data_IF_124958517155
#
_entry.id   IF_124958517155
#
_cell.length_a   1.000
_cell.length_b   1.000
_cell.length_c   1.000
_cell.angle_alpha   90.00
_cell.angle_beta   90.00
_cell.angle_gamma   90.00
#
_symmetry.space_group_name_H-M   'P 1'
#
loop_
_entity.id
_entity.type
_entity.pdbx_description
1 polymer ?
#
# COMPACT_ATOMS: atom_id res chain seq x y z
N UNK A 1 -2.33 -1.23 31.29
CA UNK A 1 -3.37 -1.20 29.66
C UNK A 1 -2.47 -1.81 29.58
N UNK A 2 -2.57 -2.89 27.87
CA UNK A 2 -2.01 -3.38 27.30
C UNK A 2 -1.17 -2.67 26.19
N UNK A 3 -0.04 -2.71 25.71
CA UNK A 3 0.66 -2.16 24.54
C UNK A 3 -0.27 -2.24 23.36
N UNK A 4 -0.74 -1.02 22.72
CA UNK A 4 -1.17 -0.93 21.36
C UNK A 4 -0.22 -0.90 20.43
N UNK A 5 -0.17 -2.08 19.18
CA UNK A 5 1.16 -1.73 18.10
C UNK A 5 0.22 -0.98 16.92
N UNK A 6 1.39 -0.42 16.36
CA UNK A 6 1.36 0.08 14.87
C UNK A 6 1.61 -1.21 14.12
N UNK A 7 0.46 -1.04 13.29
CA UNK A 7 1.00 -2.10 11.83
C UNK A 7 0.54 -1.20 10.73
N UNK A 8 1.42 -0.86 9.68
CA UNK A 8 1.91 -0.85 8.46
C UNK A 8 1.00 -2.02 7.33
N UNK A 9 -0.16 -2.18 7.06
CA UNK A 9 -0.60 -3.44 5.95
C UNK A 9 -0.41 -2.84 4.66
N UNK A 10 0.79 -3.18 4.10
CA UNK A 10 1.29 -3.08 2.70
C UNK A 10 0.70 -3.70 1.62
N UNK A 11 0.94 -3.48 0.66
CA UNK A 11 0.41 -4.22 -0.51
C UNK A 11 1.12 -5.63 -0.85
N UNK A 12 2.40 -4.53 -0.78
CA UNK A 12 4.03 -5.85 -0.82
C UNK A 12 4.26 -6.31 -0.03
N UNK A 13 4.69 -5.44 1.14
CA UNK A 13 5.15 -5.85 2.40
C UNK A 13 4.52 -5.01 3.62
N UNK A 14 4.64 -6.05 4.50
CA UNK A 14 4.06 -5.23 6.01
C UNK A 14 4.99 -4.98 6.92
N UNK A 15 4.68 -4.63 7.97
CA UNK A 15 5.30 -3.61 9.22
C UNK A 15 4.94 -3.64 10.43
N UNK A 16 5.37 -4.32 11.73
CA UNK A 16 4.77 -3.70 12.75
C UNK A 16 5.34 -3.13 13.69
N UNK A 17 5.34 -2.04 14.67
CA UNK A 17 6.29 -1.66 15.54
C UNK A 17 5.17 -1.45 16.65
N UNK A 18 5.74 -1.15 17.94
CA UNK A 18 5.52 -0.65 19.13
C UNK A 18 5.85 0.60 19.67
N UNK A 19 5.61 1.18 20.76
CA UNK A 19 6.56 2.47 21.76
C UNK A 19 6.80 1.30 23.00
N UNK A 20 7.78 1.89 22.77
CA UNK A 20 8.95 1.11 23.78
C UNK A 20 10.11 2.23 24.71
N UNK A 21 10.57 2.38 25.56
CA UNK A 21 11.58 3.06 25.81
C UNK A 21 11.16 4.32 25.75
N UNK A 22 10.22 5.70 25.05
CA UNK A 22 10.27 7.25 24.70
C UNK A 22 10.22 6.59 23.14
N UNK A 23 10.48 5.22 22.61
CA UNK A 23 11.12 5.75 21.13
C UNK A 23 9.79 4.39 20.49
N UNK A 24 9.48 4.82 18.72
CA UNK A 24 8.62 3.53 18.21
C UNK A 24 10.02 2.29 17.80
N UNK A 25 9.43 1.43 17.80
CA UNK A 25 10.49 0.04 17.95
C UNK A 25 9.71 -1.17 16.77
N UNK A 26 10.20 -0.99 15.49
CA UNK A 26 10.56 -1.60 15.00
C UNK A 26 10.70 -2.98 14.96
N UNK A 27 9.67 -4.03 15.04
CA UNK A 27 9.57 -5.54 15.62
C UNK A 27 10.52 -6.75 14.26
N UNK A 28 11.32 -7.18 14.19
CA UNK A 28 11.73 -8.37 13.53
C UNK A 28 10.81 -9.57 13.63
N UNK A 29 10.54 -9.66 12.39
CA UNK A 29 9.72 -11.19 12.75
C UNK A 29 10.50 -12.49 13.12
N UNK A 30 9.97 -13.47 13.01
CA UNK A 30 10.49 -15.08 13.20
C UNK A 30 11.75 -15.09 11.98
N UNK A 31 11.50 -14.90 10.97
CA UNK A 31 12.48 -15.01 9.84
C UNK A 31 13.68 -13.76 9.66
N UNK A 32 13.89 -13.02 10.78
CA UNK A 32 14.91 -12.04 11.64
C UNK A 32 14.66 -10.49 10.79
N UNK A 33 13.39 -10.28 9.87
CA UNK A 33 13.36 -9.26 8.98
C UNK A 33 11.96 -8.29 10.18
N UNK A 34 12.54 -7.36 9.20
CA UNK A 34 12.01 -5.75 10.01
C UNK A 34 11.15 -5.95 9.19
N UNK A 35 10.26 -6.22 8.12
CA UNK A 35 9.46 -6.07 7.37
C UNK A 35 9.03 -7.66 6.54
N UNK A 36 7.62 -7.91 6.26
CA UNK A 36 7.23 -9.19 6.21
C UNK A 36 6.28 -9.03 4.59
N UNK A 37 6.36 -10.15 4.35
CA UNK A 37 6.16 -9.85 2.34
C UNK A 37 4.46 -10.23 3.00
N UNK A 38 3.52 -9.55 2.44
CA UNK A 38 2.09 -9.27 2.19
C UNK A 38 1.70 -10.76 1.70
N UNK A 39 2.04 -11.56 1.63
CA UNK A 39 1.93 -13.10 0.92
C UNK A 39 1.19 -14.42 1.72
N UNK A 40 0.23 -14.75 1.47
CA UNK A 40 -0.65 -15.96 2.11
C UNK A 40 -0.56 -17.18 0.96
N UNK A 41 0.46 -18.26 1.41
CA UNK A 41 -0.04 -19.79 0.70
C UNK A 41 -0.53 -20.92 1.37
N UNK A 42 -1.29 -21.44 0.64
CA UNK A 42 -1.95 -22.61 1.01
C UNK A 42 -1.31 -23.85 0.59
N UNK A 43 -1.31 -25.17 1.53
CA UNK A 43 -0.61 -26.18 1.29
C UNK A 43 -1.59 -27.37 1.76
N UNK A 44 -1.33 -28.27 0.98
CA UNK A 44 -2.49 -29.29 1.28
C UNK A 44 -2.78 -29.93 2.59
N UNK A 45 -3.74 -30.34 3.23
CA UNK A 45 -3.52 -30.81 4.41
C UNK A 45 -4.55 -29.49 4.84
N UNK A 46 -4.77 -27.80 4.50
CA UNK A 46 -5.25 -26.99 5.10
C UNK A 46 -4.02 -26.23 6.05
N UNK A 47 -2.86 -26.56 6.06
CA UNK A 47 -1.98 -25.10 6.80
C UNK A 47 -2.15 -24.44 5.74
N UNK A 48 -1.19 -22.85 6.26
CA UNK A 48 -1.26 -21.65 6.20
C UNK A 48 0.16 -20.94 6.28
N UNK A 49 1.14 -20.63 4.96
CA UNK A 49 2.55 -19.91 5.18
C UNK A 49 2.27 -18.38 5.15
N UNK A 50 2.60 -17.52 5.67
CA UNK A 50 2.28 -16.49 5.70
C UNK A 50 4.11 -15.42 5.47
N UNK A 51 4.19 -14.70 4.76
CA UNK A 51 5.51 -14.16 4.32
C UNK A 51 6.47 -14.61 3.25
N UNK A 52 7.31 -14.93 4.32
CA UNK A 52 8.78 -15.41 3.22
C UNK A 52 8.49 -16.96 3.05
N UNK A 53 7.73 -17.88 4.02
CA UNK A 53 7.18 -18.81 3.44
C UNK A 53 6.19 -19.31 2.34
N UNK A 54 5.23 -18.48 2.64
CA UNK A 54 4.58 -18.19 1.88
C UNK A 54 5.58 -17.51 0.17
N UNK A 55 5.76 -16.38 -0.07
CA UNK A 55 6.65 -16.16 -0.93
C UNK A 55 7.46 -17.01 -1.58
N UNK A 56 8.38 -18.04 -0.72
CA UNK A 56 9.03 -19.17 -1.33
C UNK A 56 8.20 -20.24 -2.70
N UNK A 57 7.58 -20.53 -2.01
CA UNK A 57 6.03 -21.37 -1.93
C UNK A 57 5.58 -20.96 -3.86
N UNK A 58 5.60 -19.70 -3.92
CA UNK A 58 4.69 -19.12 -5.35
C UNK A 58 5.20 -19.26 -6.38
N UNK A 59 6.26 -19.74 -6.79
CA UNK A 59 7.19 -20.22 -8.00
C UNK A 59 6.21 -22.10 -8.07
N UNK A 60 5.92 -22.72 -7.20
CA UNK A 60 5.98 -24.04 -7.53
C UNK A 60 4.58 -24.19 -7.37
N UNK A 61 3.67 -23.49 -6.38
CA UNK A 61 2.33 -23.37 -6.28
C UNK A 61 1.52 -22.15 -6.49
N UNK A 62 1.70 -21.14 -7.52
CA UNK A 62 1.02 -19.76 -8.10
C UNK A 62 -0.28 -20.10 -7.30
N UNK A 63 -0.83 -21.18 -7.94
CA UNK A 63 -2.44 -20.85 -8.28
C UNK A 63 -3.23 -20.80 -6.42
N UNK A 64 -2.24 -20.78 -5.33
CA UNK A 64 -2.62 -20.96 -4.14
C UNK A 64 -1.82 -20.30 -3.44
N UNK A 65 -1.28 -19.50 -3.78
CA UNK A 65 -0.52 -18.23 -3.01
C UNK A 65 -1.03 -16.93 -3.57
N UNK A 66 -1.53 -16.29 -2.77
CA UNK A 66 -1.81 -15.70 -2.51
C UNK A 66 -1.15 -13.64 -2.20
N UNK A 67 -1.18 -12.69 -3.17
CA UNK A 67 -0.10 -11.45 -2.72
C UNK A 67 -1.13 -10.29 -3.56
N UNK A 68 -0.43 -9.53 -3.04
CA UNK A 68 -1.65 -8.22 -3.37
C UNK A 68 -2.73 -7.69 -3.59
N UNK A 69 -3.30 -8.68 -2.36
CA UNK A 69 -4.69 -8.49 -2.17
C UNK A 69 -5.00 -7.39 -1.83
N UNK A 70 -4.95 -6.41 -0.80
CA UNK A 70 -4.86 -5.16 -0.77
C UNK A 70 -5.37 -4.22 -1.73
N UNK A 71 -5.27 -4.69 -3.18
CA UNK A 71 -5.98 -3.77 -4.66
C UNK A 71 -7.46 -4.79 -4.82
N UNK A 72 -7.94 -5.74 -4.21
CA UNK A 72 -9.02 -5.96 -4.11
C UNK A 72 -9.98 -5.40 -2.59
N UNK A 73 -9.50 -4.95 -1.74
CA UNK A 73 -9.64 -4.09 -0.38
C UNK A 73 -10.87 -3.38 -0.52
N UNK A 74 -12.06 -3.39 -0.38
CA UNK A 74 -13.26 -2.66 -0.41
C UNK A 74 -13.52 -2.70 -1.83
N UNK A 75 -13.46 -2.98 -2.94
CA UNK A 75 -13.23 -2.93 -4.05
C UNK A 75 -14.69 -3.46 -4.68
N UNK A 76 -15.58 -3.57 -5.74
CA UNK A 76 -16.35 -4.32 -6.06
C UNK A 76 -15.62 -5.13 -7.45
N UNK A 77 -16.53 -6.21 -7.70
CA UNK A 77 -15.51 -7.30 -8.78
C UNK A 77 -15.19 -6.71 -10.29
N UNK A 78 -16.46 -5.54 -10.33
CA UNK A 78 -15.84 -4.70 -12.15
C UNK A 78 -15.21 -4.12 -11.86
N UNK A 79 -15.32 -3.58 -10.25
CA UNK A 79 -13.45 -2.42 -10.11
C UNK A 79 -12.18 -3.18 -10.42
N UNK A 80 -12.25 -4.39 -9.59
CA UNK A 80 -10.56 -4.90 -9.80
C UNK A 80 -10.74 -5.86 -11.00
N UNK A 81 -11.33 -6.08 -11.68
CA UNK A 81 -11.31 -6.67 -12.61
C UNK A 81 -9.78 -7.04 -13.46
N UNK A 82 -9.26 -5.90 -14.10
CA UNK A 82 -8.54 -5.85 -14.21
C UNK A 82 -6.51 -6.67 -13.34
N UNK A 83 -7.21 -6.34 -12.15
CA UNK A 83 -5.96 -6.92 -11.36
C UNK A 83 -5.95 -8.18 -10.70
N UNK A 84 -7.45 -8.96 -11.26
CA UNK A 84 -8.00 -10.04 -11.40
C UNK A 84 -6.98 -10.90 -12.28
N UNK A 85 -7.33 -10.29 -13.49
CA UNK A 85 -6.68 -10.81 -14.67
C UNK A 85 -4.93 -11.05 -14.38
N UNK A 86 -4.48 -10.16 -13.77
CA UNK A 86 -2.71 -10.08 -13.86
C UNK A 86 -2.36 -11.53 -12.54
N UNK A 87 -3.26 -11.64 -11.81
CA UNK A 87 -2.82 -12.62 -10.80
C UNK A 87 -2.81 -14.22 -11.08
N UNK A 88 -2.12 -15.43 -10.32
CA UNK A 88 -2.33 -16.61 -10.82
C UNK A 88 -2.94 -17.21 -10.21
N UNK A 89 -3.46 -16.06 -9.37
CA UNK A 89 -4.73 -17.02 -8.39
C UNK A 89 -6.24 -16.73 -8.76
N UNK A 90 -7.30 -17.74 -8.36
CA UNK A 90 -8.46 -17.24 -8.88
C UNK A 90 -9.23 -16.60 -8.36
N UNK A 91 -9.86 -15.52 -9.13
CA UNK A 91 -10.52 -14.43 -8.44
C UNK A 91 -11.93 -14.82 -8.67
N UNK A 92 -13.28 -14.69 -7.72
CA UNK A 92 -14.41 -15.03 -8.79
C UNK A 92 -15.35 -14.17 -8.02
N UNK A 93 -16.25 -13.72 -8.82
CA UNK A 93 -17.54 -12.51 -8.68
C UNK A 93 -18.43 -13.59 -7.79
N UNK A 94 -18.86 -13.30 -6.43
CA UNK A 94 -19.49 -13.49 -5.96
C UNK A 94 -20.67 -11.94 -4.92
N UNK A 95 -21.85 -12.37 -5.56
CA UNK A 95 -22.82 -11.13 -5.65
C UNK A 95 -21.76 -9.75 -5.94
N UNK A 96 -21.06 -9.43 -7.15
CA UNK A 96 -21.04 -8.12 -7.28
C UNK A 96 -19.43 -7.98 -6.52
N UNK A 97 -18.62 -8.52 -5.77
CA UNK A 97 -17.56 -8.69 -4.94
C UNK A 97 -16.00 -9.96 -5.05
N UNK A 98 -15.19 -9.30 -5.21
CA UNK A 98 -14.03 -10.04 -6.10
C UNK A 98 -13.84 -11.28 -4.32
N UNK A 99 -14.20 -12.56 -4.45
CA UNK A 99 -13.38 -13.27 -3.46
C UNK A 99 -12.54 -14.27 -4.42
N UNK A 100 -11.27 -14.84 -3.48
CA UNK A 100 -10.14 -15.35 -3.77
C UNK A 100 -10.62 -17.10 -3.60
N UNK A 101 -10.74 -17.93 -4.43
CA UNK A 101 -10.94 -19.47 -4.63
C UNK A 101 -9.86 -20.20 -4.59
N UNK A 102 -9.82 -21.18 -3.55
CA UNK A 102 -8.77 -22.08 -3.39
C UNK A 102 -9.64 -22.77 -3.21
N UNK A 103 -9.10 -24.37 -3.66
CA UNK A 103 -10.07 -25.53 -3.97
C UNK A 103 -11.71 -25.27 -3.64
N UNK A 104 -12.01 -25.51 -2.44
CA UNK A 104 -13.79 -25.06 -2.50
C UNK A 104 -14.32 -24.10 -1.58
N UNK A 105 -13.03 -23.56 -0.99
CA UNK A 105 -13.55 -22.57 -0.15
C UNK A 105 -13.39 -20.46 -1.00
N UNK A 106 -14.01 -19.91 -0.89
CA UNK A 106 -13.89 -18.47 -1.64
C UNK A 106 -13.46 -17.76 0.07
N UNK A 107 -12.23 -16.54 0.02
CA UNK A 107 -11.83 -16.31 1.16
C UNK A 107 -12.29 -14.53 0.65
N UNK A 108 -12.54 -13.76 1.49
CA UNK A 108 -12.72 -12.37 0.91
C UNK A 108 -11.52 -11.55 1.13
N UNK A 109 -11.66 -10.48 0.59
CA UNK A 109 -9.83 -9.99 0.35
C UNK A 109 -9.54 -9.53 2.64
N UNK A 110 -10.59 -9.45 2.99
CA UNK A 110 -10.55 -9.27 4.54
C UNK A 110 -9.49 -10.33 4.99
N UNK A 111 -10.76 -11.36 4.88
CA UNK A 111 -9.97 -12.86 5.32
C UNK A 111 -8.43 -13.21 5.19
N UNK A 112 -7.86 -12.82 3.85
CA UNK A 112 -6.42 -12.76 3.59
C UNK A 112 -5.64 -11.56 3.95
N UNK A 113 -6.45 -10.72 4.00
CA UNK A 113 -5.60 -9.60 4.80
C UNK A 113 -5.40 -9.91 6.66
N UNK A 114 -6.66 -10.35 7.04
CA UNK A 114 -6.40 -11.25 8.30
C UNK A 114 -5.71 -11.94 9.04
N UNK A 115 -5.21 -12.50 7.90
CA UNK A 115 -3.72 -14.00 7.84
C UNK A 115 -2.59 -13.22 8.38
N UNK A 116 -2.62 -12.16 7.42
CA UNK A 116 -1.46 -11.49 7.24
C UNK A 116 -0.96 -10.54 8.69
N UNK A 117 -2.55 -9.75 9.35
CA UNK A 117 -2.51 -9.09 10.61
C UNK A 117 -2.20 -10.30 11.43
N UNK A 118 -2.62 -11.30 11.47
CA UNK A 118 -2.54 -13.16 12.42
C UNK A 118 -0.81 -12.68 12.48
N UNK A 119 0.18 -12.40 11.68
CA UNK A 119 0.96 -12.54 11.76
C UNK A 119 1.96 -11.99 12.33
N UNK A 120 1.85 -10.54 11.57
CA UNK A 120 1.79 -9.04 12.37
C UNK A 120 1.34 -9.37 14.09
N UNK A 121 0.07 -9.58 14.76
CA UNK A 121 0.05 -9.57 15.90
C UNK A 121 0.70 -11.00 16.49
N UNK A 122 1.14 -12.07 16.07
CA UNK A 122 1.79 -12.91 16.61
C UNK A 122 3.50 -12.69 16.41
N UNK A 123 3.71 -11.68 15.70
CA UNK A 123 5.34 -11.32 15.48
C UNK A 123 5.42 -10.10 17.27
N UNK A 124 4.66 -9.74 17.16
CA UNK A 124 4.61 -8.24 18.70
C UNK A 124 4.53 -8.89 20.01
N UNK A 125 3.10 -10.32 19.74
CA UNK A 125 3.31 -11.25 20.87
C UNK A 125 4.70 -11.63 21.23
N UNK A 126 5.04 -12.43 20.61
CA UNK A 126 6.64 -13.20 20.44
C UNK A 126 7.86 -12.12 20.86
N UNK A 127 7.63 -10.37 20.77
CA UNK A 127 8.76 -10.26 21.24
C UNK A 127 8.21 -9.33 22.21
N UNK A 128 7.09 -8.64 22.75
CA UNK A 128 6.27 -8.57 24.44
C UNK A 128 6.04 -9.68 24.87
N UNK A 129 6.44 -10.74 24.47
CA UNK A 129 5.96 -11.89 26.22
C UNK A 129 4.93 -11.48 26.56
N UNK A 130 3.68 -11.21 25.81
CA UNK A 130 2.28 -10.79 26.02
C UNK A 130 1.48 -10.98 25.11
N UNK A 131 0.22 -11.46 25.64
CA UNK A 131 -1.38 -11.04 24.67
C UNK A 131 -0.88 -9.51 24.12
N UNK A 132 -1.38 -8.58 22.43
CA UNK A 132 -1.50 -8.86 22.02
C UNK A 132 -3.42 -8.06 21.49
N UNK A 133 -3.98 -7.24 21.80
CA UNK A 133 -5.38 -7.16 21.77
C UNK A 133 -5.75 -6.03 20.66
N UNK A 134 -5.01 -4.83 21.09
CA UNK A 134 -5.50 -3.99 20.48
C UNK A 134 -4.35 -3.39 19.39
N UNK A 135 -4.57 -2.63 17.85
CA UNK A 135 -3.67 -1.96 16.91
C UNK A 135 -4.57 -0.80 16.53
N UNK A 136 -3.40 0.10 15.93
CA UNK A 136 -3.53 0.93 15.18
C UNK A 136 -2.91 0.39 13.84
N UNK A 137 -4.34 0.69 12.59
CA UNK A 137 -3.91 -0.03 11.36
C UNK A 137 -3.21 1.52 10.47
N UNK A 138 -2.69 1.07 9.33
CA UNK A 138 -2.84 1.98 8.47
C UNK A 138 -3.44 2.00 7.18
N UNK A 139 -3.83 3.06 6.36
CA UNK A 139 -4.53 2.57 5.02
C UNK A 139 -3.84 3.99 4.62
N UNK A 140 -4.07 3.55 2.71
CA UNK A 140 -3.45 4.59 2.00
C UNK A 140 -4.42 5.93 1.87
N UNK A 141 -4.00 7.72 2.39
CA UNK A 141 -4.74 8.57 2.53
C UNK A 141 -5.74 8.45 1.13
N UNK A 142 -5.58 8.04 0.05
CA UNK A 142 -6.69 7.84 -0.98
C UNK A 142 -7.66 7.00 -1.11
N UNK A 143 -7.87 6.00 -0.25
CA UNK A 143 -8.86 4.86 0.05
C UNK A 143 -9.82 5.91 0.55
N UNK A 144 -10.99 5.14 -0.26
CA UNK A 144 -11.87 5.51 0.24
C UNK A 144 -12.66 5.00 1.07
N UNK A 145 -14.09 5.15 1.70
CA UNK A 145 -14.81 4.97 3.52
C UNK A 145 -14.71 3.13 2.81
N UNK A 146 -15.33 2.40 2.41
CA UNK A 146 -15.46 1.13 1.64
C UNK A 146 -14.25 -0.02 1.98
N UNK A 147 -13.05 0.85 1.50
CA UNK A 147 -11.54 0.22 1.62
C UNK A 147 -11.09 0.31 3.05
N UNK A 148 -11.39 1.78 4.12
CA UNK A 148 -11.20 1.67 5.40
C UNK A 148 -12.07 0.90 6.36
N UNK A 149 -13.00 0.77 5.75
CA UNK A 149 -14.29 -0.25 6.46
C UNK A 149 -13.53 -1.46 6.56
N UNK A 150 -13.35 -1.75 4.93
CA UNK A 150 -12.84 -3.11 4.91
C UNK A 150 -11.50 -4.10 5.55
N UNK A 151 -10.59 -2.54 5.96
CA UNK A 151 -9.14 -2.86 6.40
C UNK A 151 -9.44 -3.54 8.23
N UNK A 152 -10.42 -2.38 8.45
CA UNK A 152 -11.03 -2.51 10.12
C UNK A 152 -11.41 -3.85 10.34
N UNK A 153 -12.43 -4.06 9.35
CA UNK A 153 -12.93 -5.75 9.29
C UNK A 153 -11.64 -6.17 9.56
N UNK A 154 -10.91 -6.36 8.52
CA UNK A 154 -9.38 -7.37 8.28
C UNK A 154 -8.88 -7.35 9.76
N UNK A 155 -8.76 -6.50 10.24
CA UNK A 155 -8.15 -6.25 11.89
C UNK A 155 -9.05 -7.15 13.35
N UNK A 156 -10.34 -6.61 12.81
CA UNK A 156 -11.53 -7.65 13.37
C UNK A 156 -11.35 -9.23 13.41
N UNK A 157 -11.45 -9.53 12.27
CA UNK A 157 -11.19 -10.60 11.41
C UNK A 157 -9.76 -11.42 12.44
N UNK A 158 -9.04 -11.20 12.38
CA UNK A 158 -7.71 -11.30 12.57
C UNK A 158 -7.25 -11.57 14.95
N UNK A 159 -8.30 -11.13 15.05
CA UNK A 159 -8.97 -10.79 16.86
C UNK A 159 -7.89 -9.86 17.01
N UNK A 160 -7.79 -8.05 16.30
CA UNK A 160 -7.73 -7.31 16.87
C UNK A 160 -8.34 -6.41 17.16
N UNK A 161 -8.59 -5.52 17.82
CA UNK A 161 -9.26 -4.23 18.17
C UNK A 161 -8.76 -3.27 17.63
N UNK A 162 -9.21 -2.63 16.32
CA UNK A 162 -8.81 -1.63 16.15
C UNK A 162 -9.00 -0.33 16.38
N UNK A 163 -7.99 0.46 17.47
CA UNK A 163 -8.45 1.16 17.94
C UNK A 163 -8.33 2.74 16.82
N UNK A 164 -8.08 2.83 16.12
CA UNK A 164 -7.79 3.79 15.13
C UNK A 164 -7.28 3.39 13.62
N UNK A 165 -7.81 3.48 12.35
CA UNK A 165 -7.51 3.55 11.03
C UNK A 165 -6.86 5.03 11.19
N UNK A 166 -5.36 4.75 10.67
CA UNK A 166 -4.61 6.20 10.53
C UNK A 166 -3.80 6.35 8.90
N UNK A 167 -4.08 7.26 7.78
CA UNK A 167 -3.45 7.37 6.91
C UNK A 167 -2.47 7.49 6.79
N UNK A 168 -1.56 6.10 5.89
CA UNK A 168 -0.33 6.20 6.17
C UNK A 168 1.08 7.54 5.61
N UNK A 169 0.32 8.36 4.93
CA UNK A 169 1.37 9.42 4.82
C UNK A 169 0.93 10.61 5.97
N UNK A 170 0.19 10.47 6.45
CA UNK A 170 -0.13 11.02 7.98
C UNK A 170 0.72 9.96 9.20
N UNK A 171 1.07 8.99 8.84
CA UNK A 171 1.71 8.03 10.07
C UNK A 171 3.15 8.62 9.87
N UNK A 172 3.58 8.75 8.77
CA UNK A 172 5.21 8.54 8.49
C UNK A 172 5.41 10.21 9.12
N UNK A 173 4.47 11.03 8.49
CA UNK A 173 4.86 12.67 9.27
C UNK A 173 4.84 12.83 10.76
N UNK A 174 3.89 11.86 11.47
CA UNK A 174 3.99 12.26 12.54
C UNK A 174 5.41 11.05 13.55
N UNK A 175 6.30 10.35 12.65
CA UNK A 175 7.23 9.46 13.05
C UNK A 175 8.55 10.51 12.45
N UNK A 176 7.99 11.47 11.11
CA UNK A 176 9.46 12.22 10.56
C UNK A 176 9.20 13.66 11.82
N UNK A 177 8.08 13.86 12.37
CA UNK A 177 7.88 14.90 12.89
C UNK A 177 7.68 14.90 14.52
N UNK A 178 8.03 13.98 15.29
CA UNK A 178 7.71 14.08 16.57
C UNK A 178 8.69 14.47 17.36
N UNK A 179 10.49 14.28 17.31
CA UNK A 179 11.25 15.60 18.25
C UNK A 179 11.47 16.45 17.16
N UNK A 180 10.74 16.93 16.47
CA UNK A 180 10.66 18.17 15.96
C UNK A 180 9.36 19.02 16.33
N UNK A 181 8.29 19.07 16.46
CA UNK A 181 7.28 19.39 17.29
C UNK A 181 7.32 20.70 17.82
N UNK A 182 8.73 21.55 18.27
CA UNK A 182 8.17 23.15 18.36
C UNK A 182 9.04 23.61 17.10
N UNK A 183 8.58 23.05 16.06
CA UNK A 183 9.19 23.85 14.57
C UNK A 183 7.91 23.96 13.87
N UNK A 184 7.21 25.34 13.30
CA UNK A 184 6.45 25.10 12.09
C UNK A 184 7.22 25.00 11.02
N UNK A 185 6.64 23.57 10.54
CA UNK A 185 7.02 23.33 9.42
C UNK A 185 5.65 23.20 8.22
N UNK A 186 6.26 23.61 6.90
CA UNK A 186 5.18 22.48 5.74
C UNK A 186 5.96 21.30 4.87
N UNK A 187 5.56 20.25 5.24
CA UNK A 187 5.96 19.09 4.74
C UNK A 187 5.23 18.51 3.78
N UNK A 188 5.85 17.66 2.45
CA UNK A 188 5.01 16.97 1.20
C UNK A 188 5.72 15.54 1.82
N UNK A 189 4.97 14.25 1.99
CA UNK A 189 5.03 13.12 1.61
C UNK A 189 3.92 12.87 0.84
N UNK A 190 5.64 12.18 -0.07
CA UNK A 190 5.24 11.33 -0.91
C UNK A 190 5.48 9.71 -0.91
N UNK A 191 4.18 8.89 -1.09
CA UNK A 191 4.18 7.94 -0.82
C UNK A 191 3.93 7.13 -1.95
N UNK A 192 5.18 6.67 -2.31
CA UNK A 192 4.70 5.46 -3.79
C UNK A 192 5.23 4.18 -3.11
N UNK A 193 3.47 3.48 -2.67
CA UNK A 193 4.33 1.71 -2.25
C UNK A 193 3.95 0.96 -3.23
N UNK A 194 3.51 -0.53 -3.22
CA UNK A 194 3.34 -1.64 -3.97
C UNK A 194 2.64 -1.44 -4.84
N UNK A 195 1.46 -0.98 -4.14
CA UNK A 195 -0.32 -1.11 -5.23
C UNK A 195 -0.89 0.07 -4.82
N UNK A 196 0.04 1.41 -4.42
CA UNK A 196 -0.80 2.85 -4.35
C UNK A 196 -0.11 3.72 -4.48
N UNK A 197 -0.06 4.69 -4.76
CA UNK A 197 0.33 6.18 -4.75
C UNK A 197 -0.30 6.94 -4.11
N UNK A 198 0.40 7.91 -2.95
CA UNK A 198 -0.50 8.91 -1.94
C UNK A 198 0.76 10.59 -2.36
N UNK A 199 -0.23 11.81 -2.20
CA UNK A 199 0.65 12.82 -1.59
C UNK A 199 -0.34 13.22 -0.66
N UNK A 200 0.44 13.67 0.09
CA UNK A 200 0.05 14.45 1.26
C UNK A 200 0.60 15.92 1.69
N UNK A 201 -0.19 17.04 1.58
CA UNK A 201 0.94 18.15 2.43
C UNK A 201 0.09 18.55 3.91
N UNK A 202 1.18 18.68 4.77
CA UNK A 202 1.07 18.89 6.07
C UNK A 202 1.81 19.76 6.40
N UNK A 203 0.85 20.61 7.45
CA UNK A 203 1.96 21.59 8.72
C UNK A 203 1.70 20.80 9.50
N UNK A 204 2.83 20.95 10.20
CA UNK A 204 2.96 20.80 11.69
C UNK A 204 3.67 22.12 12.43
N UNK A 205 3.13 22.55 13.77
CA UNK A 205 3.79 23.07 14.98
C UNK A 205 3.08 22.55 16.05
N UNK A 206 3.92 23.43 17.27
CA UNK A 206 3.35 23.85 18.45
C UNK A 206 2.26 21.92 18.94
N UNK A 207 3.14 20.68 18.51
CA UNK A 207 2.29 19.95 18.81
C UNK A 207 1.22 19.11 17.82
N UNK A 208 0.73 20.09 17.24
CA UNK A 208 -0.66 20.20 15.79
C UNK A 208 0.34 19.58 14.67
N UNK A 209 -0.40 18.44 14.20
CA UNK A 209 -0.25 17.57 12.65
C UNK A 209 -1.57 17.67 11.78
N UNK A 210 -1.21 18.66 10.79
CA UNK A 210 -2.52 19.13 9.89
C UNK A 210 -2.33 18.55 8.77
N UNK A 211 -3.16 17.42 8.32
CA UNK A 211 -3.31 18.07 6.51
C UNK A 211 -3.98 18.73 6.23
N UNK A 212 -3.50 19.40 5.22
CA UNK A 212 -3.85 20.19 4.26
C UNK A 212 -4.69 20.10 2.96
N UNK A 213 -4.18 18.97 2.56
CA UNK A 213 -4.62 18.01 1.60
C UNK A 213 -4.13 17.01 1.09
N UNK A 214 -4.72 16.27 0.37
CA UNK A 214 -4.32 14.91 0.03
C UNK A 214 -4.69 14.48 -1.48
N UNK A 215 -3.81 13.68 -2.38
CA UNK A 215 -4.59 13.16 -3.37
C UNK A 215 -3.89 12.10 -3.95
N UNK A 216 -4.37 11.20 -4.83
CA UNK A 216 -3.61 9.85 -5.14
C UNK A 216 -3.91 9.31 -6.18
N UNK A 217 -3.39 8.11 -6.30
CA UNK A 217 -3.92 6.99 -7.31
C UNK A 217 -4.01 5.58 -6.32
N UNK A 218 -4.65 4.66 -6.53
CA UNK A 218 -5.08 3.49 -5.67
C UNK A 218 -4.63 1.92 -6.46
N UNK A 219 -4.54 2.44 -7.84
CA UNK A 219 -4.39 1.56 -8.46
C UNK A 219 -2.59 1.75 -9.07
N UNK A 220 -1.53 2.70 -8.44
CA UNK A 220 0.02 3.00 -9.29
C UNK A 220 0.59 2.84 -7.97
N UNK A 221 1.32 2.05 -8.11
CA UNK A 221 2.28 1.55 -7.50
C UNK A 221 3.24 0.52 -8.10
N UNK A 222 4.59 -0.44 -7.12
CA UNK A 222 5.24 -1.01 -7.37
C UNK A 222 5.12 -1.92 -8.73
N UNK A 223 3.70 -3.10 -7.87
CA UNK A 223 3.45 -3.57 -9.18
C UNK A 223 3.19 -3.73 -10.51
N UNK A 224 3.03 -2.47 -10.88
CA UNK A 224 2.83 -1.68 -12.05
C UNK A 224 4.45 -1.72 -13.06
N UNK A 225 5.03 -1.08 -11.90
CA UNK A 225 6.31 -1.14 -12.59
C UNK A 225 6.89 -2.47 -12.58
N UNK A 226 6.68 -3.56 -12.01
CA UNK A 226 6.68 -4.47 -12.52
C UNK A 226 6.40 -5.01 -13.69
N UNK A 227 4.91 -4.99 -13.72
CA UNK A 227 4.61 -5.57 -14.96
C UNK A 227 5.24 -4.95 -16.27
N UNK A 228 5.22 -3.41 -16.28
CA UNK A 228 5.88 -2.99 -17.53
C UNK A 228 7.47 -3.96 -17.85
N UNK A 229 8.26 -4.29 -16.90
CA UNK A 229 9.21 -5.22 -17.33
C UNK A 229 8.92 -6.83 -17.30
N UNK A 230 7.87 -7.25 -17.00
CA UNK A 230 6.90 -8.44 -17.18
C UNK A 230 6.90 -8.56 -18.89
N UNK A 231 6.12 -7.48 -19.43
CA UNK A 231 5.43 -7.38 -20.55
C UNK A 231 6.27 -7.36 -21.46
N UNK A 232 7.63 -6.44 -21.31
CA UNK A 232 9.03 -6.77 -22.22
C UNK A 232 9.40 -8.22 -22.05
N UNK A 233 9.48 -8.76 -20.99
CA UNK A 233 10.06 -9.81 -21.33
C UNK A 233 9.48 -10.93 -21.74
N UNK A 234 7.98 -11.06 -21.74
CA UNK A 234 7.06 -12.04 -22.46
C UNK A 234 6.98 -11.47 -24.45
N UNK A 235 6.60 -10.04 -24.23
CA UNK A 235 7.12 -9.45 -25.76
C UNK A 235 8.43 -10.25 -26.38
N UNK A 236 9.40 -9.75 -25.73
CA UNK A 236 10.88 -10.24 -26.43
C UNK A 236 10.97 -12.01 -26.54
N UNK A 237 10.65 -12.54 -25.74
CA UNK A 237 10.98 -14.03 -25.95
C UNK A 237 9.97 -14.40 -26.93
N UNK A 238 8.63 -14.31 -26.94
CA UNK A 238 7.46 -14.33 -28.09
C UNK A 238 8.28 -14.28 -29.46
N UNK A 239 9.09 -12.72 -29.33
CA UNK A 239 9.36 -12.48 -30.97
C UNK A 239 10.81 -13.01 -31.02
N UNK A 240 11.50 -13.60 -30.33
CA UNK A 240 12.42 -14.68 -30.99
C UNK A 240 12.36 -16.20 -30.69
N UNK A 241 11.10 -16.53 -29.78
CA UNK A 241 10.72 -17.90 -29.56
C UNK A 241 9.76 -18.67 -30.64
N UNK A 242 8.57 -17.39 -30.80
CA UNK A 242 7.39 -17.64 -30.98
C UNK A 242 6.66 -18.51 -30.00
N UNK A 243 6.93 -17.89 -28.72
CA UNK A 243 5.93 -18.66 -27.33
C UNK A 243 5.38 -17.82 -26.45
N UNK A 244 4.31 -17.69 -26.40
CA UNK A 244 4.13 -17.12 -25.52
C UNK A 244 3.86 -17.61 -23.95
N UNK A 245 4.36 -16.68 -22.78
CA UNK A 245 4.70 -16.95 -21.75
C UNK A 245 3.95 -16.85 -20.86
N UNK A 246 2.56 -16.02 -21.21
CA UNK A 246 1.43 -15.48 -20.44
C UNK A 246 0.26 -16.59 -19.97
N UNK A 247 0.97 -17.67 -21.13
CA UNK A 247 -0.39 -18.87 -20.60
C UNK A 247 0.51 -19.74 -19.87
N UNK A 248 1.49 -19.63 -19.18
CA UNK A 248 1.93 -20.89 -18.25
C UNK A 248 2.23 -20.39 -16.55
N UNK A 249 1.32 -20.17 -15.45
CA UNK A 249 1.19 -19.39 -14.76
C UNK A 249 2.79 -19.38 -13.78
N UNK A 250 3.05 -21.06 -13.71
CA UNK A 250 4.62 -21.10 -13.29
C UNK A 250 5.95 -19.93 -14.04
N UNK A 251 5.67 -19.87 -15.22
CA UNK A 251 6.95 -19.13 -15.99
C UNK A 251 6.17 -17.58 -15.47
N UNK A 252 4.96 -17.07 -15.60
CA UNK A 252 4.78 -15.87 -15.29
C UNK A 252 4.84 -15.73 -13.87
N UNK A 253 4.67 -16.31 -12.87
CA UNK A 253 5.25 -16.44 -11.43
C UNK A 253 6.88 -16.19 -11.40
N UNK A 254 7.66 -16.82 -12.35
CA UNK A 254 9.16 -16.61 -12.35
C UNK A 254 9.89 -15.42 -13.24
N UNK A 255 9.22 -14.61 -13.88
CA UNK A 255 9.23 -13.39 -14.53
C UNK A 255 8.69 -12.63 -13.31
N UNK A 256 7.91 -12.60 -12.45
CA UNK A 256 7.01 -11.78 -11.72
C UNK A 256 8.05 -11.13 -10.83
N UNK A 257 9.08 -12.26 -9.92
CA UNK A 257 9.79 -12.66 -9.17
C UNK A 257 11.26 -11.84 -9.92
N UNK A 258 11.64 -12.52 -10.91
CA UNK A 258 12.79 -11.59 -11.70
C UNK A 258 12.33 -10.07 -11.62
N UNK A 259 11.53 -9.75 -12.31
CA UNK A 259 10.94 -8.36 -12.56
C UNK A 259 10.92 -7.53 -11.83
N UNK A 260 10.81 -7.75 -9.96
CA UNK A 260 10.64 -7.34 -9.06
C UNK A 260 11.95 -7.54 -8.55
N UNK A 261 12.32 -7.99 -8.78
CA UNK A 261 14.43 -7.96 -8.70
C UNK A 261 15.55 -7.15 -8.86
N UNK A 262 15.08 -7.50 -10.56
CA UNK A 262 15.47 -6.37 -11.61
C UNK A 262 15.11 -5.06 -10.89
N UNK A 263 14.29 -4.59 -10.91
CA UNK A 263 13.54 -3.43 -10.55
C UNK A 263 14.43 -3.01 -8.65
N UNK A 264 14.12 -3.41 -8.14
CA UNK A 264 15.00 -3.16 -6.81
C UNK A 264 16.84 -3.02 -7.29
N UNK A 265 16.83 -3.70 -7.96
CA UNK A 265 18.60 -3.72 -8.50
C UNK A 265 18.81 -2.45 -8.81
N UNK A 266 17.73 -2.56 -10.16
CA UNK A 266 18.35 -0.81 -11.02
C UNK A 266 18.33 0.32 -9.91
N UNK A 267 17.67 -0.05 -8.44
CA UNK A 267 17.92 1.62 -7.98
C UNK A 267 19.48 1.43 -7.28
N UNK A 268 20.10 0.89 -7.49
CA UNK A 268 21.57 0.83 -7.30
C UNK A 268 22.78 0.57 -8.10
N UNK A 269 22.28 -0.06 -9.02
CA UNK A 269 23.04 -0.35 -10.24
C UNK A 269 22.15 -0.08 -11.64
N UNK A 270 23.49 0.32 -12.43
CA UNK A 270 22.76 1.05 -13.84
C UNK A 270 22.64 -0.02 -14.96
N UNK A 271 22.81 -1.55 -14.41
CA UNK A 271 22.37 -2.26 -15.53
C UNK A 271 21.90 -3.44 -14.29
N UNK A 272 21.30 -4.68 -14.92
CA UNK A 272 20.55 -5.86 -14.39
C UNK A 272 20.79 -7.06 -15.56
N UNK A 273 20.80 -7.88 -15.43
CA UNK A 273 20.96 -9.35 -16.10
C UNK A 273 19.41 -10.53 -15.07
N UNK A 274 18.73 -10.65 -15.90
CA UNK A 274 17.57 -11.54 -15.72
C UNK A 274 18.13 -12.48 -16.62
N UNK A 275 17.82 -13.68 -15.58
CA UNK A 275 18.12 -14.89 -15.84
C UNK A 275 17.26 -16.43 -15.19
N UNK A 276 16.36 -16.37 -16.54
CA UNK A 276 15.55 -17.97 -16.10
C UNK A 276 15.91 -19.00 -16.86
N UNK A 277 16.91 -19.57 -16.31
CA UNK A 277 16.91 -21.37 -16.85
C UNK A 277 15.52 -21.78 -16.95
N UNK A 278 15.78 -22.75 -18.38
CA UNK A 278 14.40 -23.75 -17.90
C UNK A 278 13.10 -23.01 -17.82
N UNK A 279 12.74 -21.44 -18.30
CA UNK A 279 11.67 -20.96 -18.22
C UNK A 279 10.53 -21.66 -19.12
N UNK A 280 10.86 -22.37 -20.19
CA UNK A 280 10.07 -23.94 -20.43
C UNK A 280 10.28 -24.69 -21.53
N UNK A 281 9.56 -25.23 -22.42
CA UNK A 281 9.88 -26.46 -23.29
C UNK A 281 9.06 -26.66 -24.45
N UNK A 282 10.17 -26.76 -25.38
CA UNK A 282 9.34 -27.22 -26.62
C UNK A 282 9.65 -28.11 -27.20
N UNK A 283 8.48 -29.20 -27.38
CA UNK A 283 8.74 -30.61 -28.19
C UNK A 283 10.19 -31.18 -27.29
N UNK A 284 10.06 -31.07 -25.87
CA UNK A 284 10.74 -31.89 -25.10
C UNK A 284 12.18 -30.85 -24.91
N UNK A 285 12.39 -29.86 -25.69
CA UNK A 285 13.86 -28.94 -25.68
C UNK A 285 13.63 -28.15 -24.82
N UNK A 286 14.78 -27.43 -24.23
CA UNK A 286 14.43 -26.66 -22.73
C UNK A 286 14.52 -25.20 -23.65
N UNK A 287 13.87 -24.40 -23.15
CA UNK A 287 14.16 -23.07 -23.78
C UNK A 287 14.65 -21.99 -22.10
N UNK A 288 15.54 -20.94 -22.45
CA UNK A 288 16.37 -20.15 -21.46
C UNK A 288 15.94 -18.56 -21.68
N UNK A 289 15.35 -17.93 -20.70
CA UNK A 289 15.24 -16.37 -20.81
C UNK A 289 16.39 -15.55 -20.17
N UNK A 290 17.19 -15.01 -20.90
CA UNK A 290 18.51 -14.39 -20.49
C UNK A 290 18.44 -13.00 -21.29
N UNK A 291 18.26 -11.91 -20.93
CA UNK A 291 18.23 -10.64 -20.89
C UNK A 291 18.87 -9.59 -19.98
N UNK A 292 19.68 -8.18 -20.60
CA UNK A 292 20.14 -7.45 -19.65
C UNK A 292 18.94 -6.61 -19.89
N UNK A 293 18.86 -5.63 -18.67
CA UNK A 293 17.87 -4.70 -18.68
C UNK A 293 18.49 -3.80 -18.17
N UNK A 294 18.89 -2.38 -18.64
CA UNK A 294 19.57 -0.74 -18.08
C UNK A 294 18.80 -0.69 -16.87
N UNK A 295 18.93 0.65 -16.97
CA UNK A 295 18.26 1.79 -15.87
C UNK A 295 17.40 2.37 -16.84
N UNK A 296 17.91 2.84 -17.84
CA UNK A 296 17.55 3.92 -18.78
C UNK A 296 16.51 3.40 -19.93
N UNK A 297 16.47 1.93 -20.01
CA UNK A 297 15.91 1.44 -20.63
C UNK A 297 14.23 0.69 -19.68
N UNK A 298 14.25 0.52 -18.62
CA UNK A 298 13.74 0.43 -17.16
C UNK A 298 12.66 1.92 -17.20
N UNK A 299 13.86 2.91 -16.95
CA UNK A 299 13.36 4.16 -16.97
C UNK A 299 12.20 4.36 -18.13
N UNK A 300 12.50 4.04 -19.35
CA UNK A 300 11.86 4.56 -20.54
C UNK A 300 10.38 3.46 -20.59
N UNK A 301 10.27 2.43 -20.53
CA UNK A 301 9.82 1.58 -20.29
C UNK A 301 8.27 2.23 -18.96
N UNK A 302 9.14 2.65 -18.38
CA UNK A 302 7.84 2.86 -16.89
C UNK A 302 8.22 4.72 -16.95
N UNK A 303 7.91 5.43 -18.01
CA UNK A 303 7.87 6.48 -17.95
C UNK A 303 6.63 7.33 -18.18
N UNK A 304 5.60 6.14 -18.41
CA UNK A 304 4.18 6.72 -18.23
C UNK A 304 3.90 6.73 -16.81
N UNK A 305 4.04 5.91 -16.18
CA UNK A 305 3.93 5.47 -14.53
C UNK A 305 4.26 6.40 -13.52
N UNK A 306 5.63 7.24 -14.01
CA UNK A 306 6.24 8.22 -13.27
C UNK A 306 5.66 9.56 -13.64
N UNK A 307 5.58 10.15 -14.46
CA UNK A 307 4.92 11.02 -15.27
C UNK A 307 3.25 11.07 -14.44
N UNK A 308 2.52 9.79 -14.03
CA UNK A 308 1.23 9.82 -13.87
C UNK A 308 1.16 10.11 -12.19
N UNK A 309 2.75 10.22 -11.48
CA UNK A 309 2.70 10.86 -10.29
C UNK A 309 2.64 12.34 -9.75
N UNK A 310 2.99 13.28 -11.55
CA UNK A 310 2.72 14.68 -10.73
C UNK A 310 1.59 15.21 -10.76
N UNK A 311 0.28 14.99 -11.69
CA UNK A 311 -0.92 15.25 -11.48
C UNK A 311 -1.64 15.33 -10.33
N UNK A 312 -1.52 14.12 -9.82
CA UNK A 312 -1.79 14.13 -8.21
C UNK A 312 -0.98 15.35 -6.86
N UNK A 313 0.44 15.52 -7.64
CA UNK A 313 0.78 16.26 -6.62
C UNK A 313 0.71 17.58 -6.98
N UNK A 314 0.38 18.23 -8.10
CA UNK A 314 -0.25 19.29 -8.70
C UNK A 314 -1.58 19.90 -7.89
N UNK A 315 -2.68 18.72 -7.89
CA UNK A 315 -3.56 18.62 -6.95
C UNK A 315 -3.51 18.98 -5.43
N UNK A 316 -3.03 18.19 -5.49
CA UNK A 316 -2.65 18.48 -3.59
C UNK A 316 -2.19 19.72 -3.33
N UNK A 317 -0.87 20.41 -4.00
CA UNK A 317 -0.64 21.56 -3.92
C UNK A 317 -1.62 22.30 -3.81
N UNK A 318 -2.45 22.74 -5.02
CA UNK A 318 -3.30 23.73 -5.21
C UNK A 318 -3.91 23.89 -4.20
N UNK A 319 -4.75 22.71 -3.88
CA UNK A 319 -5.85 22.46 -2.90
C UNK A 319 -5.48 22.32 -1.16
N UNK A 320 -3.74 22.44 -0.90
CA UNK A 320 -3.17 22.92 -0.22
C UNK A 320 -3.44 24.45 -0.33
N UNK A 321 -3.48 25.34 -1.09
CA UNK A 321 -2.93 26.70 -1.06
C UNK A 321 -1.51 26.80 -1.25
N UNK A 322 -1.01 26.44 -1.11
CA UNK A 322 0.85 26.16 -1.27
C UNK A 322 1.41 26.86 -2.38
N UNK A 323 2.52 27.45 -2.02
CA UNK A 323 3.57 27.50 -3.38
C UNK A 323 4.28 26.38 -2.95
N UNK A 324 5.12 25.68 -4.19
CA UNK A 324 6.06 24.61 -3.77
C UNK A 324 7.42 25.19 -2.76
N UNK A 325 7.70 26.77 -2.94
CA UNK A 325 8.75 27.78 -2.13
C UNK A 325 8.37 27.22 -0.58
N UNK A 326 7.29 27.22 -0.26
CA UNK A 326 6.56 26.92 1.11
C UNK A 326 6.69 25.79 1.53
N UNK A 327 7.22 24.92 0.90
CA UNK A 327 7.17 23.45 1.39
C UNK A 327 8.38 23.56 2.14
N UNK A 328 8.95 23.07 3.30
CA UNK A 328 9.96 23.22 3.94
C UNK A 328 11.05 21.57 3.70
N UNK A 329 10.30 21.00 3.54
CA UNK A 329 11.02 19.18 3.51
C UNK A 329 10.09 18.41 2.64
N UNK A 330 10.05 17.66 1.75
CA UNK A 330 9.89 16.44 0.95
C UNK A 330 10.29 14.93 2.03
N UNK A 331 9.23 14.30 1.79
CA UNK A 331 9.77 12.88 2.62
C UNK A 331 8.99 11.89 1.84
N UNK A 332 9.70 11.17 1.31
CA UNK A 332 9.50 9.39 0.31
C UNK A 332 9.49 8.43 1.45
N UNK A 333 8.11 8.07 1.63
CA UNK A 333 7.53 6.72 1.74
C UNK A 333 7.29 5.85 0.77
N UNK A 334 7.50 4.54 1.27
CA UNK A 334 6.95 2.92 0.43
C UNK A 334 8.06 2.61 -0.48
N UNK A 335 8.22 1.87 -0.61
CA UNK A 335 9.62 1.14 -1.20
C UNK A 335 9.84 1.16 -2.48
N UNK A 336 8.80 1.64 -3.67
CA UNK A 336 8.39 2.17 -5.09
C UNK A 336 9.67 3.85 -5.12
N UNK A 337 9.38 4.22 -4.33
CA UNK A 337 9.80 5.78 -4.20
C UNK A 337 11.47 6.04 -4.29
N UNK A 338 12.25 4.37 -3.94
CA UNK A 338 13.46 4.36 -4.09
C UNK A 338 14.15 4.21 -5.56
N UNK A 339 13.25 3.96 -6.79
CA UNK A 339 13.49 4.10 -7.84
C UNK A 339 13.92 5.49 -8.08
N UNK A 340 15.23 5.73 -9.23
CA UNK A 340 15.90 7.01 -9.33
C UNK A 340 15.03 8.17 -9.81
N UNK A 341 14.67 7.81 -10.85
CA UNK A 341 13.66 8.30 -11.57
C UNK A 341 12.48 8.67 -11.03
N UNK A 342 12.02 7.96 -10.11
CA UNK A 342 10.87 8.92 -9.55
C UNK A 342 11.41 10.22 -8.40
N UNK A 343 12.23 9.76 -8.00
CA UNK A 343 13.17 11.00 -6.94
C UNK A 343 13.68 12.03 -7.80
N UNK A 344 14.33 11.46 -9.14
CA UNK A 344 14.40 13.18 -9.72
C UNK A 344 13.02 13.30 -9.87
N UNK A 345 11.69 13.01 -10.51
CA UNK A 345 10.90 13.69 -10.74
C UNK A 345 10.41 14.48 -9.46
N UNK A 346 10.10 13.88 -8.61
CA UNK A 346 10.05 14.98 -7.00
C UNK A 346 10.91 16.09 -6.69
N UNK A 347 12.26 15.81 -6.62
CA UNK A 347 13.31 17.01 -6.76
C UNK A 347 13.40 17.61 -7.54
N UNK A 348 12.15 17.78 -8.96
CA UNK A 348 12.44 18.68 -9.85
C UNK A 348 11.12 19.42 -10.21
N UNK A 349 10.02 18.57 -9.00
CA UNK A 349 8.60 19.57 -8.76
C UNK A 349 8.60 19.82 -7.80
N UNK A 350 9.54 20.00 -6.60
CA UNK A 350 9.42 20.65 -5.20
C UNK A 350 10.79 21.70 -5.11
N UNK A 351 11.71 21.02 -6.21
CA UNK A 351 12.92 22.43 -6.06
C UNK A 351 13.96 22.07 -5.38
N UNK A 352 13.60 20.73 -4.02
CA UNK A 352 14.41 20.32 -3.40
C UNK A 352 14.91 18.70 -3.06
N UNK A 353 16.14 18.62 -2.34
CA UNK A 353 16.39 16.64 -2.55
C UNK A 353 15.50 16.16 -1.69
N UNK A 354 14.51 15.61 -1.19
CA UNK A 354 14.30 14.81 -0.72
C UNK A 354 14.80 14.45 0.84
N UNK A 355 14.03 14.70 1.82
CA UNK A 355 14.65 14.23 3.21
C UNK A 355 15.33 12.67 2.85
N UNK A 356 16.65 12.61 3.86
CA UNK A 356 16.88 11.33 3.86
C UNK A 356 16.61 10.93 4.97
N UNK A 357 16.27 11.35 6.13
CA UNK A 357 15.95 11.21 7.13
C UNK A 357 15.28 10.04 8.03
N UNK A 358 14.59 9.28 7.12
CA UNK A 358 13.48 8.54 7.77
C UNK A 358 14.13 7.17 6.68
N UNK A 359 13.28 5.76 7.04
CA UNK A 359 13.56 4.83 6.54
C UNK A 359 12.04 3.99 5.50
N UNK A 360 12.17 4.48 4.02
CA UNK A 360 10.57 5.01 3.56
C UNK A 360 10.12 3.41 3.80
N UNK A 361 10.44 2.00 4.26
CA UNK A 361 9.72 1.08 4.02
C UNK A 361 9.38 0.79 6.07
N UNK A 362 9.91 1.77 6.71
CA UNK A 362 9.28 1.65 8.00
C UNK A 362 8.45 2.32 8.94
N UNK A 363 8.91 3.77 8.44
CA UNK A 363 8.16 4.80 8.99
C UNK A 363 7.15 4.82 9.50
N UNK A 364 5.82 4.31 7.94
CA UNK A 364 4.42 3.95 8.57
C UNK A 364 3.77 3.83 9.85
N UNK A 365 4.93 2.38 10.20
CA UNK A 365 4.61 1.57 11.08
C UNK A 365 4.80 2.11 12.55
N UNK A 366 5.74 3.09 12.51
CA UNK A 366 6.90 3.52 13.16
C UNK A 366 5.25 4.44 14.16
N UNK A 367 5.09 5.84 12.93
CA UNK A 367 3.74 6.42 13.12
C UNK A 367 2.80 6.04 13.54
N UNK A 368 2.38 4.81 13.07
CA UNK A 368 1.42 3.91 13.84
C UNK A 368 1.73 3.88 15.04
N UNK A 369 2.39 2.85 15.65
CA UNK A 369 3.04 2.77 16.70
C UNK A 369 3.34 3.97 17.67
N UNK A 370 3.14 5.10 17.39
CA UNK A 370 3.02 6.73 18.33
C UNK A 370 1.74 6.83 18.08
N UNK A 371 1.03 6.94 17.30
CA UNK A 371 -0.40 6.99 17.55
C UNK A 371 -1.17 6.02 18.59
N UNK A 372 -0.55 4.98 18.19
CA UNK A 372 -0.92 3.88 19.62
C UNK A 372 -0.66 4.50 21.28
N UNK A 373 0.64 4.88 21.04
CA UNK A 373 1.20 5.50 22.54
C UNK A 373 0.25 6.41 23.02
N UNK A 374 -0.27 7.88 21.71
CA UNK A 374 -1.07 8.60 22.12
C UNK A 374 -2.27 8.54 22.50
N UNK A 375 -3.14 8.06 21.66
CA UNK A 375 -4.38 6.81 22.66
C UNK A 375 -4.43 6.02 24.28
N UNK A 376 -3.17 5.66 23.84
CA UNK A 376 -2.93 5.16 25.53
C UNK A 376 -2.41 6.18 26.73
N UNK A 377 -2.21 7.35 25.81
CA UNK A 377 -1.62 7.96 26.92
C UNK A 377 -0.37 8.09 27.98
N UNK A 378 0.59 7.16 27.04
CA UNK A 378 1.86 6.60 27.22
C UNK A 378 2.72 8.01 27.41
N UNK A 379 4.02 7.92 28.45
CA UNK A 379 5.22 9.18 29.03
C UNK A 379 5.62 8.79 27.98
N UNK A 380 5.94 9.90 27.22
CA UNK A 380 7.07 11.02 26.16
C UNK A 380 6.86 10.98 25.07
N UNK A 381 5.22 10.88 24.42
CA UNK A 381 4.65 11.17 23.53
C UNK A 381 3.53 12.77 23.47
N UNK A 382 3.58 13.30 24.79
CA UNK A 382 3.51 14.73 24.43
C UNK A 382 1.51 14.31 24.50
N UNK A 383 1.39 15.77 24.15
CA UNK A 383 -0.22 16.13 23.88
C UNK A 383 -0.20 16.32 22.13
N UNK A 384 0.08 15.53 21.52
CA UNK A 384 0.17 15.16 20.18
C UNK A 384 -1.19 15.04 19.71
N UNK A 385 -1.69 16.51 18.61
CA UNK A 385 -2.91 16.16 17.75
C UNK A 385 -3.06 16.16 16.31
N UNK A 386 -3.83 15.19 15.87
CA UNK A 386 -3.51 14.70 14.90
C UNK A 386 -4.99 14.99 13.67
N UNK A 387 -4.86 15.84 13.13
CA UNK A 387 -5.94 16.65 12.08
C UNK A 387 -5.51 16.25 10.66
N UNK A 388 -6.96 15.43 10.47
CA UNK A 388 -6.84 14.35 8.94
C UNK A 388 -7.74 15.71 8.05
N UNK A 389 -7.96 14.65 6.57
CA UNK A 389 -8.74 15.22 5.73
C UNK A 389 -9.54 14.32 5.23
N UNK A 390 -11.02 14.37 4.89
CA UNK A 390 -11.11 13.80 3.75
C UNK A 390 -10.95 13.53 2.76
N UNK A 391 -10.55 12.46 1.87
CA UNK A 391 -9.42 12.40 0.58
C UNK A 391 -10.89 12.60 -0.35
N UNK A 392 -11.84 11.80 0.20
CA UNK A 392 -12.72 12.88 -1.63
C UNK A 392 -14.23 13.32 -1.02
N UNK A 393 -14.75 13.90 -2.17
CA UNK A 393 -15.87 14.18 -1.50
C UNK A 393 -17.14 13.60 -1.36
N UNK A 394 -17.88 13.72 -0.09
CA UNK A 394 -18.87 12.86 0.13
C UNK A 394 -20.23 13.57 -0.61
N UNK A 395 -21.07 12.63 -0.48
CA UNK A 395 -22.71 13.32 -1.03
C UNK A 395 -23.57 11.97 -1.23
N UNK A 396 -24.84 12.61 -2.02
CA UNK A 396 -25.93 11.46 -1.72
C UNK A 396 -26.21 11.78 -3.69
N UNK A 397 -26.31 10.07 -3.91
CA UNK A 397 -27.05 10.68 -5.42
C UNK A 397 -28.51 10.91 -5.58
N UNK A 398 -28.22 11.65 -6.04
CA UNK A 398 -30.01 12.45 -6.48
C UNK A 398 -30.51 12.76 -7.86
N UNK A 399 -32.14 12.27 -7.89
CA UNK A 399 -32.51 12.02 -9.07
C UNK A 399 -31.70 12.50 -10.69
N UNK A 400 -31.76 11.50 -11.49
CA UNK A 400 -30.81 11.53 -12.66
C UNK A 400 -29.15 11.03 -12.66
N UNK A 401 -29.15 10.73 -11.31
CA UNK A 401 -27.52 9.71 -11.51
C UNK A 401 -26.76 11.39 -10.68
N UNK A 402 -27.65 12.37 -10.83
CA UNK A 402 -26.34 13.47 -9.86
C UNK A 402 -25.98 13.54 -8.41
N UNK A 403 -24.80 13.61 -8.45
CA UNK A 403 -23.99 13.45 -7.04
C UNK A 403 -24.34 15.30 -6.45
N UNK A 404 -25.13 15.33 -5.34
CA UNK A 404 -25.02 16.00 -4.57
C UNK A 404 -24.17 16.43 -3.22
N UNK A 405 -23.14 16.85 -3.25
CA UNK A 405 -22.01 16.95 -2.68
C UNK A 405 -22.58 17.75 -1.56
N UNK A 406 -22.07 16.71 -0.22
CA UNK A 406 -22.28 17.35 1.59
C UNK A 406 -21.10 17.65 1.92
N UNK A 407 -19.86 17.14 1.56
CA UNK A 407 -18.82 17.46 2.65
C UNK A 407 -17.47 17.28 1.18
N UNK A 408 -16.94 18.36 0.99
CA UNK A 408 -15.94 18.12 -0.51
C UNK A 408 -14.94 17.36 0.36
N UNK A 409 -14.31 17.10 -0.95
CA UNK A 409 -12.59 16.82 -0.51
C UNK A 409 -11.58 17.59 0.46
N UNK A 410 -10.70 17.17 0.84
CA UNK A 410 -10.12 18.04 1.75
C UNK A 410 -10.68 18.95 2.83
N UNK A 411 -11.61 18.27 3.41
CA UNK A 411 -12.43 19.07 4.54
C UNK A 411 -11.68 18.03 5.61
N UNK A 412 -11.24 19.03 6.59
CA UNK A 412 -10.77 18.85 7.81
C UNK A 412 -11.54 17.52 9.07
N UNK A 413 -11.43 16.36 9.33
CA UNK A 413 -12.32 15.64 10.45
C UNK A 413 -11.76 15.63 11.69
N UNK A 414 -12.45 15.75 12.70
CA UNK A 414 -13.64 14.98 12.16
C UNK A 414 -15.01 15.97 12.11
N UNK A 415 -15.82 15.79 11.07
CA UNK A 415 -16.51 16.83 10.45
C UNK A 415 -18.19 16.48 10.43
N UNK A 416 -19.08 17.42 10.34
CA UNK A 416 -20.41 16.48 10.11
C UNK A 416 -21.07 18.00 9.45
N UNK A 417 -21.79 17.40 8.24
CA UNK A 417 -22.81 18.06 7.75
C UNK A 417 -24.32 17.06 7.20
N UNK A 418 -25.35 17.94 7.17
CA UNK A 418 -26.33 17.63 7.47
C UNK A 418 -27.41 18.07 6.50
N UNK A 419 -28.56 17.99 5.55
CA UNK A 419 -28.61 18.00 4.51
C UNK A 419 -30.52 17.84 4.38
N UNK A 420 -31.52 18.53 3.99
CA UNK A 420 -33.01 17.93 3.89
C UNK A 420 -32.99 17.68 2.80
N UNK A 421 -33.54 15.95 2.38
CA UNK A 421 -33.46 16.37 1.41
C UNK A 421 -35.05 15.90 1.30
N UNK A 422 -36.19 15.38 0.24
CA UNK A 422 -37.32 15.35 -0.20
C UNK A 422 -36.98 13.75 -1.26
N UNK A 423 -37.95 12.55 -0.90
CA UNK A 423 -38.04 11.40 -2.14
C UNK A 423 -38.33 11.82 -3.54
N UNK A 424 -37.80 11.49 -4.28
CA UNK A 424 -37.96 12.08 -5.96
C UNK A 424 -39.45 11.34 -6.48
N UNK A 425 -40.19 10.26 -5.39
CA UNK A 425 -41.68 9.92 -5.74
C UNK A 425 -41.88 9.56 -4.68
N UNK A 426 -43.36 9.52 -4.74
CA UNK A 426 -43.97 8.69 -3.24
C UNK A 426 -43.79 7.00 -3.27
N UNK A 427 -43.43 6.98 -2.20
CA UNK A 427 -43.10 5.28 -1.78
C UNK A 427 -41.86 4.85 -2.49
N UNK A 428 -40.62 5.97 -2.35
CA UNK A 428 -39.71 5.37 -2.50
C UNK A 428 -39.13 4.78 -1.75
N UNK A 429 -38.58 3.33 -1.91
CA UNK A 429 -38.28 2.66 -1.18
C UNK A 429 -36.78 2.67 -0.62
N UNK A 430 -35.63 3.46 -1.66
CA UNK A 430 -33.95 3.54 -1.33
C UNK A 430 -34.02 4.85 -1.46
N UNK A 431 -32.96 5.12 -0.86
CA UNK A 431 -31.76 6.33 -0.68
C UNK A 431 -30.66 6.24 -1.08
#
# INVERSE_FOLDING_TARGET
MGKIIGIDLGTTNSCVAVFEGNEPTVIANSEGKRTTPSVVGFVEGGERKIGDPAKRQAITNPKNTVYSIKRFMGETYDQSRKEAERVPYTVVNDNGYPKVQIADRKYTPQEISAMILQKMKKTAEDFLGQEVTDAVITVPAYFSDSQRQATKEAGTIAGLNVRRIVNEPTAAALAYGVDKANKDMNIAVFDLGGGTFDISILNFGGGVFEVLSTNGDTHLGGDDFDQVIIDWLVKGFKDENGIDLSTDPMAMQRLKEAAEKAKIELSSSTTTEINLPYITAVGGTPKHLVKTLTRAQFEQLAHELIQACLVPCQNAMRDAKLDKSQIDEVILVGGSSRIPAVQQLVKNYFGKEPSKGVNPDEVVAMGAAIQGAVLNKEAGVGDIVLLDVTPLTLGIETMGGVMTKLIDANTTIPCKKSEVFSTAADNQTEV
#
